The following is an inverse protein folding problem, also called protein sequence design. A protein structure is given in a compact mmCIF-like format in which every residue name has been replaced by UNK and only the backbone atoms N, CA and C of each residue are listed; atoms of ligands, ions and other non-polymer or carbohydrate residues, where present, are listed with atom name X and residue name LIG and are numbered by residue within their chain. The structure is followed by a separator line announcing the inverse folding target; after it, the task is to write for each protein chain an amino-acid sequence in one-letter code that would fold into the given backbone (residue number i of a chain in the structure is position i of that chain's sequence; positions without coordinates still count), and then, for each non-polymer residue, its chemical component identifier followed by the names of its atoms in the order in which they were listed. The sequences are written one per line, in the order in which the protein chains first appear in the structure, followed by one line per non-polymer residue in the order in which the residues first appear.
data_IF_215312773748
#
_entry.id   IF_215312773748
#
_cell.length_a   1.000
_cell.length_b   1.000
_cell.length_c   1.000
_cell.angle_alpha   90.00
_cell.angle_beta   90.00
_cell.angle_gamma   90.00
#
_symmetry.space_group_name_H-M   'P 1'
#
loop_
_entity.id
_entity.type
_entity.pdbx_description
1 polymer ?
#
# COMPACT_ATOMS: atom_id res chain seq x y z
N UNK A 1 -3.36 -42.38 5.25
CA UNK A 1 -3.74 -41.11 4.45
C UNK A 1 -4.00 -40.28 5.43
N UNK A 2 -2.90 -38.91 4.88
CA UNK A 2 -3.03 -37.85 6.01
C UNK A 2 -4.35 -37.20 5.49
N UNK A 3 -4.78 -36.89 6.60
CA UNK A 3 -6.34 -36.17 6.55
C UNK A 3 -6.55 -34.87 6.02
N UNK A 4 -7.19 -34.29 5.15
CA UNK A 4 -6.99 -32.89 4.52
C UNK A 4 -7.61 -32.15 5.61
N UNK A 5 -6.56 -31.29 6.35
CA UNK A 5 -7.33 -30.41 7.00
C UNK A 5 -7.90 -29.26 5.89
N UNK A 6 -9.00 -28.66 6.89
CA UNK A 6 -9.65 -27.74 6.28
C UNK A 6 -8.56 -26.11 7.30
N UNK A 7 -8.50 -25.61 6.66
CA UNK A 7 -7.68 -23.62 7.36
C UNK A 7 -8.57 -22.82 7.02
N UNK A 8 -9.34 -22.19 7.77
CA UNK A 8 -10.03 -20.75 7.81
C UNK A 8 -8.76 -19.48 7.57
N UNK A 9 -8.78 -18.56 7.00
CA UNK A 9 -8.24 -17.73 6.67
C UNK A 9 -8.69 -16.31 6.37
N UNK A 10 -8.41 -15.40 7.44
CA UNK A 10 -9.17 -14.01 7.22
C UNK A 10 -7.66 -13.04 6.93
N UNK A 11 -8.24 -12.63 6.27
CA UNK A 11 -7.04 -11.28 5.12
C UNK A 11 -7.16 -9.95 5.28
N UNK A 12 -6.93 -9.38 5.51
CA UNK A 12 -6.95 -7.72 5.85
C UNK A 12 -6.51 -7.05 4.54
N UNK A 13 -6.79 -5.59 4.25
CA UNK A 13 -5.99 -5.02 3.52
C UNK A 13 -6.24 -3.42 3.30
N UNK A 14 -5.70 -2.70 3.35
CA UNK A 14 -6.21 -1.45 3.53
C UNK A 14 -5.33 -0.19 1.76
N UNK A 15 -5.64 -1.14 1.28
CA UNK A 15 -5.02 -0.47 0.26
C UNK A 15 -5.03 -1.77 -1.61
N UNK A 16 -5.01 -1.84 -2.47
CA UNK A 16 -4.66 -2.39 -3.53
C UNK A 16 -3.28 -3.12 -3.72
N UNK A 17 -2.26 -2.27 -2.88
CA UNK A 17 -0.85 -2.86 -3.09
C UNK A 17 -1.02 -4.06 -1.92
N UNK A 18 -1.36 -3.83 -1.17
CA UNK A 18 -1.85 -4.30 0.47
C UNK A 18 -2.21 -5.74 0.17
N UNK A 19 -2.97 -5.48 -0.47
CA UNK A 19 -3.86 -6.90 -1.16
C UNK A 19 -3.05 -7.60 -2.05
N UNK A 20 -2.05 -7.12 -2.94
CA UNK A 20 -1.44 -7.65 -3.64
C UNK A 20 -0.33 -8.99 -2.73
N UNK A 21 0.41 -7.98 -1.78
CA UNK A 21 1.07 -8.60 -0.99
C UNK A 21 0.70 -9.31 0.02
N UNK A 22 -0.62 -9.33 0.26
CA UNK A 22 -1.02 -10.49 0.89
C UNK A 22 -1.50 -11.69 0.37
N UNK A 23 -1.65 -11.49 -1.08
CA UNK A 23 -2.28 -12.68 -1.64
C UNK A 23 -0.89 -14.03 -2.37
N UNK A 24 0.48 -12.83 -2.37
CA UNK A 24 1.52 -13.27 -2.95
C UNK A 24 2.05 -14.20 -1.25
N UNK A 25 1.89 -13.74 0.04
CA UNK A 25 2.08 -14.42 1.13
C UNK A 25 1.37 -15.62 0.93
N UNK A 26 0.14 -15.77 0.76
CA UNK A 26 -0.89 -16.38 0.41
C UNK A 26 -0.04 -17.41 -0.25
N UNK A 27 -0.06 -17.07 -1.31
CA UNK A 27 0.73 -18.06 -2.21
C UNK A 27 1.47 -18.90 -1.78
N UNK A 28 2.65 -17.99 -1.88
CA UNK A 28 3.96 -18.94 -1.18
C UNK A 28 3.39 -19.73 0.22
N UNK A 29 2.67 -19.51 1.22
CA UNK A 29 2.72 -20.23 2.41
C UNK A 29 1.82 -21.57 1.83
N UNK A 30 0.63 -21.51 1.03
CA UNK A 30 0.62 -22.44 0.59
C UNK A 30 0.84 -23.86 -0.45
N UNK A 31 2.57 -23.18 -0.54
CA UNK A 31 3.42 -23.92 -1.12
C UNK A 31 4.37 -24.76 0.16
N UNK A 32 4.38 -24.09 0.68
CA UNK A 32 5.36 -24.60 2.55
C UNK A 32 4.38 -25.69 2.92
N UNK A 33 3.01 -25.59 2.72
CA UNK A 33 1.78 -26.43 3.17
C UNK A 33 1.73 -27.76 2.67
N UNK A 34 1.11 -28.46 3.39
CA UNK A 34 0.44 -29.97 2.47
C UNK A 34 -0.51 -29.19 1.14
N UNK A 35 -0.04 -30.30 0.01
CA UNK A 35 -0.94 -29.97 -0.93
C UNK A 35 -2.77 -30.37 -0.97
N UNK A 36 -3.11 -31.10 -0.04
CA UNK A 36 -3.98 -31.71 0.59
C UNK A 36 -5.16 -30.75 1.37
N UNK A 37 -4.18 -29.58 1.94
CA UNK A 37 -5.12 -28.69 2.61
C UNK A 37 -5.75 -28.18 1.47
N UNK A 38 -7.43 -27.65 2.31
CA UNK A 38 -8.24 -27.13 1.81
C UNK A 38 -7.98 -25.43 2.60
N UNK A 39 -8.60 -24.58 2.15
CA UNK A 39 -8.81 -23.45 2.22
C UNK A 39 -10.38 -22.77 2.16
N UNK A 40 -10.39 -21.46 3.10
CA UNK A 40 -11.78 -20.95 3.19
C UNK A 40 -11.24 -19.75 3.65
N UNK A 41 -11.55 -18.55 2.98
CA UNK A 41 -10.58 -17.39 2.95
C UNK A 41 -11.85 -16.39 2.65
N UNK A 42 -11.78 -15.43 3.81
CA UNK A 42 -12.41 -14.00 4.27
C UNK A 42 -11.74 -13.20 3.99
N UNK A 43 -11.93 -11.97 2.71
CA UNK A 43 -11.41 -10.95 2.78
C UNK A 43 -11.86 -9.41 3.68
N UNK A 44 -11.23 -9.12 4.18
CA UNK A 44 -12.03 -7.82 5.01
C UNK A 44 -11.09 -6.59 4.37
N UNK A 45 -11.74 -5.53 3.87
CA UNK A 45 -11.66 -4.17 3.56
C UNK A 45 -11.78 -3.44 4.50
N UNK A 46 -10.84 -2.26 4.87
CA UNK A 46 -10.99 -1.26 5.71
C UNK A 46 -10.30 -0.51 5.92
N UNK A 47 -10.36 0.86 6.52
CA UNK A 47 -9.44 1.88 6.46
C UNK A 47 -8.81 2.16 5.13
N UNK A 48 -9.59 2.53 3.93
CA UNK A 48 -9.50 2.89 2.63
C UNK A 48 -9.39 4.48 2.67
N UNK A 49 -8.66 4.82 2.45
CA UNK A 49 -8.22 6.21 2.03
C UNK A 49 -8.72 6.63 0.83
N UNK A 50 -9.29 7.53 0.06
CA UNK A 50 -9.30 8.20 -1.09
C UNK A 50 -10.63 9.34 -0.67
N UNK A 51 -10.14 10.62 -1.43
CA UNK A 51 -10.61 11.76 -1.43
C UNK A 51 -12.12 11.17 -1.41
N UNK A 52 -13.33 12.14 -1.60
CA UNK A 52 -14.79 12.10 -1.39
C UNK A 52 -14.85 11.60 -2.86
N UNK A 53 -16.17 11.04 -3.01
CA UNK A 53 -16.72 10.42 -4.17
C UNK A 53 -16.02 9.31 -4.89
N UNK A 54 -14.78 8.98 -4.39
CA UNK A 54 -13.67 7.44 -4.72
C UNK A 54 -14.18 6.27 -4.27
N UNK A 55 -14.63 6.36 -3.31
CA UNK A 55 -14.13 5.29 -2.40
C UNK A 55 -14.92 4.05 -3.27
N UNK A 56 -16.15 4.28 -3.54
CA UNK A 56 -16.63 2.75 -3.80
C UNK A 56 -16.16 2.23 -5.11
N UNK A 57 -15.49 3.15 -5.74
CA UNK A 57 -14.80 2.71 -7.04
C UNK A 57 -13.31 1.97 -6.65
N UNK A 58 -13.06 2.97 -5.57
CA UNK A 58 -11.53 1.71 -5.41
C UNK A 58 -12.31 0.06 -4.24
N UNK A 59 -13.46 0.34 -3.68
CA UNK A 59 -13.61 -0.72 -3.04
C UNK A 59 -13.96 -1.43 -4.28
N UNK A 60 -14.53 -1.64 -5.21
CA UNK A 60 -15.07 -2.05 -6.20
C UNK A 60 -13.85 -2.79 -7.12
N UNK A 61 -12.81 -1.82 -7.71
CA UNK A 61 -11.56 -2.41 -8.13
C UNK A 61 -11.45 -3.64 -6.68
N UNK A 62 -10.29 -3.35 -5.12
CA UNK A 62 -10.38 -4.41 -4.74
C UNK A 62 -10.83 -5.89 -4.99
N UNK A 63 -12.42 -5.48 -4.43
CA UNK A 63 -12.81 -6.54 -4.59
C UNK A 63 -12.89 -7.53 -6.12
N UNK A 64 -12.74 -6.75 -7.02
CA UNK A 64 -12.35 -7.30 -8.77
C UNK A 64 -11.30 -7.86 -8.68
N UNK A 65 -9.90 -7.13 -7.98
CA UNK A 65 -8.82 -7.91 -7.81
C UNK A 65 -8.62 -9.36 -7.03
N UNK A 66 -9.68 -9.22 -5.89
CA UNK A 66 -9.42 -10.31 -5.12
C UNK A 66 -10.31 -11.21 -5.69
N UNK A 67 -11.29 -11.60 -6.18
CA UNK A 67 -12.58 -12.43 -6.91
C UNK A 67 -11.64 -13.14 -8.26
N UNK A 68 -10.61 -12.13 -8.48
CA UNK A 68 -9.65 -12.67 -9.74
C UNK A 68 -8.78 -13.84 -9.63
N UNK A 69 -8.30 -13.76 -8.07
CA UNK A 69 -6.70 -14.41 -7.99
C UNK A 69 -7.49 -15.39 -6.68
N UNK A 70 -8.56 -15.44 -6.34
CA UNK A 70 -8.92 -16.71 -5.33
C UNK A 70 -10.15 -16.66 -4.98
N UNK A 71 -10.73 -17.74 -4.69
CA UNK A 71 -11.92 -18.25 -4.17
C UNK A 71 -12.43 -17.05 -2.99
N UNK A 72 -13.20 -17.33 -2.59
CA UNK A 72 -13.73 -16.48 -1.49
C UNK A 72 -15.10 -16.58 -0.43
N UNK A 73 -14.79 -17.63 0.44
CA UNK A 73 -16.19 -17.28 1.07
C UNK A 73 -16.78 -15.82 1.54
N UNK A 74 -16.35 -14.81 1.63
CA UNK A 74 -16.84 -13.27 1.68
C UNK A 74 -15.53 -12.21 1.56
N UNK A 75 -16.15 -11.44 0.98
CA UNK A 75 -15.51 -10.07 0.70
C UNK A 75 -16.36 -9.32 1.31
N UNK A 76 -15.99 -8.65 3.05
CA UNK A 76 -16.15 -7.79 3.36
C UNK A 76 -15.44 -6.69 3.09
N UNK A 77 -16.10 -5.20 2.96
CA UNK A 77 -15.57 -3.31 3.22
C UNK A 77 -16.00 -3.38 4.20
N UNK A 78 -15.31 -2.81 5.53
CA UNK A 78 -15.79 -2.03 6.82
C UNK A 78 -15.49 -0.64 5.88
N UNK A 79 -16.96 0.21 6.09
CA UNK A 79 -16.93 1.82 5.67
C UNK A 79 -15.85 2.36 7.05
N UNK A 80 -16.12 3.98 6.90
CA UNK A 80 -15.43 4.55 7.76
C UNK A 80 -16.37 4.91 8.97
N UNK A 81 -17.85 4.77 8.41
CA UNK A 81 -18.37 5.18 9.67
C UNK A 81 -18.52 3.84 10.09
N UNK A 82 -18.77 3.00 9.79
CA UNK A 82 -18.59 1.49 10.78
C UNK A 82 -17.27 1.14 11.35
N UNK A 83 -16.18 1.34 10.95
CA UNK A 83 -14.93 1.52 11.59
C UNK A 83 -15.35 2.89 12.83
N UNK A 84 -15.70 3.76 12.93
CA UNK A 84 -15.84 4.74 13.63
C UNK A 84 -16.64 4.67 14.83
N UNK A 85 -17.58 3.64 14.49
CA UNK A 85 -19.28 2.88 15.25
C UNK A 85 -18.38 2.19 16.58
N UNK A 86 -17.47 1.47 15.76
CA UNK A 86 -16.33 -0.18 16.46
C UNK A 86 -15.96 0.68 17.15
N UNK A 87 -15.08 1.58 16.51
CA UNK A 87 -13.55 2.46 17.87
C UNK A 87 -14.53 3.42 19.04
N UNK A 88 -15.86 3.53 18.62
CA UNK A 88 -16.47 4.71 19.65
C UNK A 88 -17.44 4.19 20.81
N UNK A 89 -17.97 2.62 20.60
CA UNK A 89 -18.59 1.92 21.17
C UNK A 89 -17.50 1.22 22.44
N UNK A 90 -17.63 2.28 23.40
CA UNK A 90 -17.62 1.38 24.68
C UNK A 90 -18.34 0.59 25.15
N UNK A 91 -18.08 -0.98 25.19
CA UNK A 91 -18.72 -2.04 25.62
C UNK A 91 -18.19 -3.11 26.77
N UNK A 92 -18.82 -2.96 27.82
CA UNK A 92 -18.76 -3.95 29.21
C UNK A 92 -18.51 -5.13 28.68
N UNK A 93 -19.29 -5.45 27.66
CA UNK A 93 -19.48 -7.07 27.18
C UNK A 93 -18.34 -7.62 26.04
N UNK A 94 -16.91 -8.12 26.33
CA UNK A 94 -16.40 -7.86 25.46
C UNK A 94 -16.52 -9.38 23.96
N UNK A 95 -17.29 -9.85 24.50
CA UNK A 95 -18.20 -10.83 23.81
C UNK A 95 -19.22 -10.49 22.84
N UNK A 96 -19.94 -9.88 23.10
CA UNK A 96 -20.84 -8.89 22.61
C UNK A 96 -19.91 -8.37 21.57
N UNK A 97 -18.88 -7.37 21.69
CA UNK A 97 -18.77 -6.61 20.90
C UNK A 97 -17.74 -7.54 19.92
N UNK A 98 -17.12 -8.48 20.24
CA UNK A 98 -16.49 -9.29 19.21
C UNK A 98 -17.36 -10.13 18.13
N UNK A 99 -18.68 -10.50 18.93
CA UNK A 99 -19.83 -11.18 17.86
C UNK A 99 -20.05 -10.19 16.71
N UNK A 100 -20.13 -8.69 17.06
CA UNK A 100 -20.77 -7.76 15.99
C UNK A 100 -19.47 -7.93 15.11
N UNK A 101 -18.35 -7.88 15.34
CA UNK A 101 -16.73 -7.74 14.06
C UNK A 101 -17.00 -9.38 13.77
N UNK A 102 -17.43 -10.66 14.63
CA UNK A 102 -17.59 -11.78 13.92
C UNK A 102 -18.82 -12.23 12.48
N UNK A 103 -19.93 -11.45 13.01
CA UNK A 103 -21.00 -11.32 11.74
C UNK A 103 -20.52 -10.48 10.54
N UNK A 104 -19.87 -9.25 10.78
CA UNK A 104 -19.62 -8.01 9.75
C UNK A 104 -18.69 -9.05 8.76
N UNK A 105 -17.33 -10.07 9.72
CA UNK A 105 -16.70 -11.04 8.58
C UNK A 105 -17.44 -12.04 8.10
N UNK A 106 -18.31 -12.24 8.62
CA UNK A 106 -19.00 -13.57 8.00
C UNK A 106 -18.53 -15.21 8.84
N UNK A 107 -17.10 -14.80 9.88
CA UNK A 107 -17.21 -16.14 10.66
C UNK A 107 -16.85 -15.61 11.82
N UNK A 108 -16.90 -16.92 13.29
CA UNK A 108 -16.48 -16.41 14.25
C UNK A 108 -15.59 -17.22 14.74
N UNK A 109 -14.31 -18.02 13.85
CA UNK A 109 -13.09 -18.53 14.05
C UNK A 109 -12.75 -18.47 12.89
N UNK A 110 -11.18 -18.27 12.54
CA UNK A 110 -9.67 -18.47 11.97
C UNK A 110 -8.60 -19.20 12.27
N UNK A 111 -8.14 -20.40 11.98
CA UNK A 111 -6.53 -20.87 11.95
C UNK A 111 -5.72 -19.81 11.61
N UNK A 112 -6.14 -18.98 10.93
CA UNK A 112 -4.79 -17.97 10.25
C UNK A 112 -5.58 -16.22 10.45
N UNK A 113 -4.37 -15.45 10.62
CA UNK A 113 -5.28 -14.22 10.18
C UNK A 113 -3.94 -13.36 10.03
N UNK A 114 -3.84 -12.42 8.44
CA UNK A 114 -3.18 -11.99 7.98
C UNK A 114 -3.37 -10.03 7.93
N UNK A 115 -2.32 -9.79 8.29
CA UNK A 115 -2.33 -8.46 8.50
C UNK A 115 -0.98 -7.14 8.42
N UNK A 116 -0.76 -6.53 7.97
CA UNK A 116 0.22 -5.23 7.57
C UNK A 116 0.88 -4.84 8.29
N UNK A 117 0.20 -4.89 10.04
CA UNK A 117 1.37 -4.41 11.08
C UNK A 117 -0.07 -4.37 12.51
N UNK A 118 0.38 -4.35 13.44
CA UNK A 118 -0.18 -5.09 14.55
C UNK A 118 -0.27 -3.47 15.80
N UNK A 119 -0.50 -2.40 15.21
CA UNK A 119 -0.35 -1.05 16.34
C UNK A 119 -1.83 0.11 15.80
N UNK A 120 -2.62 -0.70 14.99
CA UNK A 120 -2.90 0.34 14.81
C UNK A 120 -4.62 0.04 15.08
N UNK A 121 -5.61 0.80 15.91
CA UNK A 121 -6.96 0.35 16.10
C UNK A 121 -7.66 -0.87 15.16
N UNK A 122 -7.23 -0.84 13.73
CA UNK A 122 -8.12 -1.37 12.99
C UNK A 122 -8.06 -3.07 13.19
N UNK A 123 -6.22 -3.05 13.22
CA UNK A 123 -5.78 -4.46 13.18
C UNK A 123 -5.61 -4.54 14.31
N UNK A 124 -5.60 -4.07 15.33
CA UNK A 124 -5.80 -4.54 16.70
C UNK A 124 -7.12 -5.17 17.19
N UNK A 125 -8.01 -4.49 16.77
CA UNK A 125 -9.50 -4.90 16.52
C UNK A 125 -9.96 -6.39 15.94
N UNK A 126 -9.13 -6.85 14.84
CA UNK A 126 -9.53 -8.36 14.19
C UNK A 126 -8.58 -9.00 15.04
N UNK A 127 -6.74 -8.79 15.46
CA UNK A 127 -6.11 -9.86 16.29
C UNK A 127 -6.79 -9.67 17.46
N UNK A 128 -7.61 -9.02 18.18
CA UNK A 128 -8.33 -9.60 19.47
C UNK A 128 -9.77 -10.24 18.94
N UNK A 129 -10.46 -9.73 18.00
CA UNK A 129 -11.24 -10.79 17.30
C UNK A 129 -11.36 -12.38 17.47
N UNK A 130 -10.01 -12.16 16.69
CA UNK A 130 -9.66 -13.53 16.14
C UNK A 130 -8.06 -14.14 17.09
N UNK A 131 -8.07 -13.68 18.55
CA UNK A 131 -7.38 -14.19 19.35
C UNK A 131 -6.58 -15.64 19.35
N UNK A 132 -7.22 -16.63 19.00
CA UNK A 132 -6.88 -18.12 19.19
C UNK A 132 -6.36 -18.43 17.34
N UNK A 133 -6.27 -17.32 16.81
CA UNK A 133 -5.96 -17.68 14.84
C UNK A 133 -4.47 -16.95 15.32
N UNK A 134 -3.16 -17.96 14.50
CA UNK A 134 -1.87 -17.45 14.10
C UNK A 134 -2.14 -16.54 13.54
N UNK A 135 -1.38 -15.40 13.72
CA UNK A 135 -1.18 -13.56 13.60
C UNK A 135 0.08 -13.73 12.52
N UNK A 136 -0.19 -13.52 11.10
CA UNK A 136 0.98 -13.22 10.22
C UNK A 136 0.66 -11.88 9.69
N UNK A 137 2.20 -11.42 9.82
CA UNK A 137 2.11 -10.30 9.00
C UNK A 137 3.23 -10.20 7.75
N UNK A 138 2.20 -9.66 6.91
CA UNK A 138 2.47 -9.94 5.25
C UNK A 138 3.36 -8.35 4.82
N UNK A 139 3.78 -7.02 5.92
CA UNK A 139 4.44 -6.63 5.65
C UNK A 139 3.27 -5.24 4.56
N UNK A 140 3.63 -3.87 4.90
CA UNK A 140 3.17 -2.84 3.99
C UNK A 140 3.56 -2.90 2.56
N UNK A 141 3.48 -2.05 1.43
CA UNK A 141 3.78 -1.74 0.17
C UNK A 141 3.69 -3.18 -0.68
N UNK A 142 5.28 -3.35 -0.96
CA UNK A 142 5.86 -5.33 -1.21
C UNK A 142 6.11 -6.15 -0.12
N UNK A 143 5.70 -5.82 0.79
CA UNK A 143 6.24 -6.98 1.64
C UNK A 143 7.27 -5.98 2.45
N UNK A 144 7.66 -5.13 2.79
CA UNK A 144 8.04 -3.87 3.60
C UNK A 144 7.94 -3.91 5.38
N UNK A 145 7.96 -4.27 6.23
CA UNK A 145 8.00 -3.96 7.57
C UNK A 145 8.34 -2.45 7.98
N UNK A 146 6.98 -1.70 8.45
CA UNK A 146 7.19 -0.44 9.45
C UNK A 146 6.96 -1.00 10.64
N UNK A 147 7.92 -0.87 11.36
CA UNK A 147 7.73 -0.29 12.98
C UNK A 147 6.92 0.87 13.25
N UNK A 148 6.62 0.58 14.73
CA UNK A 148 5.13 1.72 15.15
C UNK A 148 5.72 3.23 15.23
N UNK A 149 7.41 3.04 15.39
CA UNK A 149 8.01 4.46 15.20
C UNK A 149 8.52 5.01 14.01
N UNK A 150 8.82 3.74 12.42
CA UNK A 150 8.82 3.98 11.80
C UNK A 150 9.10 5.40 11.37
N UNK A 151 10.34 6.26 10.64
CA UNK A 151 10.41 7.31 9.78
C UNK A 151 9.49 7.17 8.66
N UNK A 152 9.26 6.19 7.94
CA UNK A 152 8.87 6.50 6.78
C UNK A 152 7.12 7.08 6.74
N UNK A 153 6.95 7.12 7.70
CA UNK A 153 5.67 8.04 8.31
C UNK A 153 5.13 9.50 8.15
N UNK A 154 6.74 9.84 8.36
CA UNK A 154 7.15 11.16 8.59
C UNK A 154 5.85 11.98 9.36
N UNK A 155 6.56 11.78 10.50
CA UNK A 155 5.24 12.25 11.54
C UNK A 155 5.96 13.64 12.09
N UNK A 156 5.02 14.65 12.40
CA UNK A 156 5.29 15.93 12.55
C UNK A 156 6.37 15.82 13.77
N UNK A 157 7.30 16.49 13.51
CA UNK A 157 8.48 16.90 15.04
C UNK A 157 7.90 17.40 16.46
N UNK A 158 6.71 18.28 16.01
CA UNK A 158 5.84 18.74 17.15
C UNK A 158 4.97 17.91 17.45
N UNK A 159 4.84 16.57 17.24
CA UNK A 159 4.01 15.67 17.74
C UNK A 159 5.02 14.56 18.29
N UNK A 160 4.76 14.67 19.99
CA UNK A 160 5.55 13.84 20.46
C UNK A 160 5.29 12.61 21.17
N UNK A 161 6.65 11.73 20.45
CA UNK A 161 6.57 10.35 20.23
C UNK A 161 6.07 10.07 21.84
N UNK A 162 6.12 10.19 22.52
CA UNK A 162 5.11 9.60 23.81
C UNK A 162 3.92 9.95 24.13
N UNK A 163 3.21 10.98 23.02
CA UNK A 163 1.55 10.96 23.02
C UNK A 163 1.09 9.56 22.64
N UNK A 164 1.50 9.12 20.73
CA UNK A 164 1.33 8.40 20.22
C UNK A 164 1.43 7.07 21.23
N UNK A 165 1.92 6.76 22.04
CA UNK A 165 2.34 5.61 23.20
C UNK A 165 1.39 5.63 24.69
N UNK A 166 1.16 6.93 24.91
CA UNK A 166 0.81 7.52 26.33
C UNK A 166 -0.65 7.73 26.58
N UNK A 167 -1.54 8.13 25.42
CA UNK A 167 -2.77 8.18 25.22
C UNK A 167 -3.67 6.85 25.56
N UNK A 168 -3.10 5.71 25.02
CA UNK A 168 -3.74 5.26 25.43
C UNK A 168 -3.58 4.23 26.59
N UNK A 169 -2.69 4.52 27.30
CA UNK A 169 -1.82 3.51 28.59
C UNK A 169 -2.82 3.84 29.85
N UNK A 170 -3.24 4.98 30.00
CA UNK A 170 -3.78 5.55 31.38
C UNK A 170 -5.20 5.68 31.05
N UNK A 171 -5.80 5.77 29.95
CA UNK A 171 -7.57 5.25 29.89
C UNK A 171 -7.77 3.90 29.58
N UNK A 172 -6.93 2.78 29.73
CA UNK A 172 -7.26 1.83 29.22
C UNK A 172 -7.43 0.97 30.52
N UNK A 173 -5.80 1.62 31.59
CA UNK A 173 -5.93 0.89 32.85
C UNK A 173 -7.75 1.23 33.54
N UNK A 174 -8.05 2.40 33.63
CA UNK A 174 -9.16 2.76 33.90
C UNK A 174 -10.55 1.97 33.45
N UNK A 175 -10.39 1.95 31.74
CA UNK A 175 -11.68 1.55 31.69
C UNK A 175 -11.76 0.03 31.77
N UNK A 176 -10.43 -0.71 31.51
CA UNK A 176 -10.22 -2.31 31.84
C UNK A 176 -10.88 -2.26 33.98
N UNK A 177 -10.59 -1.77 34.47
CA UNK A 177 -10.88 -1.38 35.76
C UNK A 177 -12.74 -1.33 35.76
N UNK A 178 -13.45 -0.96 34.85
CA UNK A 178 -14.99 -0.69 34.51
C UNK A 178 -15.21 -1.68 33.71
N UNK A 179 -14.68 -2.61 33.59
CA UNK A 179 -14.85 -3.85 32.70
C UNK A 179 -15.45 -3.89 31.40
N UNK A 180 -14.62 -2.17 30.70
CA UNK A 180 -14.51 -1.96 29.31
C UNK A 180 -13.72 -3.38 28.60
N UNK A 181 -14.13 -3.67 27.04
CA UNK A 181 -13.38 -3.91 26.01
C UNK A 181 -11.84 -3.20 25.64
N UNK A 182 -10.96 -3.43 26.29
CA UNK A 182 -9.43 -2.84 25.64
C UNK A 182 -9.04 -3.69 24.59
N UNK A 183 -8.76 -3.18 23.55
CA UNK A 183 -8.02 -3.49 22.82
C UNK A 183 -6.28 -3.70 23.00
N UNK A 184 -6.09 -5.42 23.11
CA UNK A 184 -4.85 -5.60 23.33
C UNK A 184 -3.32 -5.07 22.21
N UNK A 185 -2.58 -4.28 22.30
CA UNK A 185 -1.50 -4.85 21.17
C UNK A 185 -0.96 -6.39 21.22
N UNK A 186 -1.23 -7.04 20.03
CA UNK A 186 -1.49 -8.50 20.11
C UNK A 186 0.07 -8.86 19.06
N UNK A 187 0.89 -9.77 19.35
CA UNK A 187 2.24 -9.71 18.43
C UNK A 187 2.22 -10.61 17.53
N UNK A 188 2.93 -10.61 16.39
CA UNK A 188 2.34 -11.53 15.52
C UNK A 188 3.42 -12.81 15.74
N UNK A 189 2.89 -13.80 14.99
CA UNK A 189 3.42 -15.32 15.70
C UNK A 189 4.79 -15.57 14.24
N UNK A 190 4.69 -14.82 13.08
CA UNK A 190 5.60 -14.74 12.32
C UNK A 190 5.21 -13.66 11.30
N UNK A 191 6.26 -13.23 10.67
CA UNK A 191 6.00 -12.54 9.04
C UNK A 191 6.63 -12.94 8.10
N UNK A 192 6.20 -12.53 6.47
CA UNK A 192 6.61 -12.50 4.92
C UNK A 192 6.79 -11.32 5.00
N UNK A 193 8.45 -11.16 3.98
CA UNK A 193 8.44 -10.40 3.75
C UNK A 193 9.37 -10.45 2.67
N UNK A 194 9.17 -9.43 1.69
CA UNK A 194 10.04 -9.56 0.04
C UNK A 194 11.47 -8.80 0.38
N UNK A 195 11.12 -8.09 1.21
CA UNK A 195 12.31 -7.15 1.42
C UNK A 195 12.72 -6.81 2.95
N UNK A 196 12.94 -7.59 4.28
CA UNK A 196 12.82 -7.52 5.33
C UNK A 196 14.35 -6.31 5.74
N UNK A 197 13.97 -6.01 6.57
CA UNK A 197 15.04 -4.82 7.00
C UNK A 197 15.71 -4.18 6.28
N UNK A 198 14.76 -3.67 5.08
CA UNK A 198 15.20 -2.96 3.52
C UNK A 198 15.95 -1.05 4.24
N UNK A 199 14.39 -1.01 5.06
CA UNK A 199 14.88 0.39 5.70
C UNK A 199 15.71 0.55 7.12
N UNK A 200 16.57 -0.73 7.41
CA UNK A 200 16.71 -0.63 8.92
C UNK A 200 16.07 -0.83 9.86
N UNK A 201 14.51 -1.11 9.87
CA UNK A 201 14.07 -2.22 10.95
C UNK A 201 13.75 -2.99 10.91
N UNK A 202 14.07 -3.80 12.37
CA UNK A 202 14.01 -5.59 12.51
C UNK A 202 12.49 -6.01 12.99
N UNK A 203 12.05 -6.63 11.79
CA UNK A 203 11.10 -6.93 12.49
C UNK A 203 10.97 -7.84 13.81
N UNK A 204 10.20 -7.87 14.77
CA UNK A 204 10.34 -7.85 15.88
C UNK A 204 9.47 -9.34 16.45
N UNK A 205 9.49 -10.17 15.28
CA UNK A 205 8.95 -11.52 15.23
C UNK A 205 9.91 -12.82 14.15
N UNK A 206 9.88 -13.96 13.80
CA UNK A 206 10.51 -14.80 13.14
C UNK A 206 10.13 -14.36 11.84
N UNK A 207 11.40 -14.26 10.94
CA UNK A 207 11.08 -13.36 9.69
C UNK A 207 11.26 -14.68 8.14
N UNK A 208 10.29 -15.00 7.47
CA UNK A 208 9.65 -16.01 6.32
C UNK A 208 10.46 -14.79 5.08
N UNK A 209 11.54 -15.00 4.39
CA UNK A 209 11.65 -13.90 2.99
C UNK A 209 11.17 -14.72 1.81
N UNK A 210 10.06 -13.93 1.42
CA UNK A 210 9.30 -14.83 0.08
C UNK A 210 10.15 -14.60 -1.25
N UNK A 211 9.67 -15.10 -1.73
CA UNK A 211 10.54 -14.83 -2.90
C UNK A 211 9.75 -14.16 -4.09
N UNK A 212 10.19 -13.53 -5.35
CA UNK A 212 9.42 -12.61 -5.99
C UNK A 212 8.44 -13.56 -7.07
N UNK A 213 8.71 -14.53 -7.41
CA UNK A 213 7.65 -15.38 -8.30
C UNK A 213 6.64 -15.46 -7.84
N UNK A 214 6.14 -15.78 -6.51
CA UNK A 214 4.76 -15.19 -5.85
C UNK A 214 4.05 -13.92 -6.33
N UNK A 215 5.04 -12.86 -6.08
CA UNK A 215 4.52 -11.73 -5.66
C UNK A 215 4.06 -11.46 -7.84
N UNK A 216 5.06 -11.52 -8.59
CA UNK A 216 4.94 -11.62 -9.70
C UNK A 216 4.00 -12.30 -10.49
N UNK A 217 3.61 -13.54 -9.93
CA UNK A 217 2.12 -14.33 -10.59
C UNK A 217 1.03 -13.23 -10.25
N UNK A 218 0.99 -12.83 -8.81
CA UNK A 218 -0.21 -11.81 -8.73
C UNK A 218 -0.31 -10.82 -9.63
N UNK A 219 0.64 -10.16 -9.82
CA UNK A 219 0.79 -8.89 -10.60
C UNK A 219 -0.07 -9.79 -12.51
N UNK A 220 1.09 -10.37 -12.68
CA UNK A 220 0.47 -11.34 -13.99
C UNK A 220 -0.49 -11.76 -13.98
N UNK A 221 -1.47 -12.28 -13.06
CA UNK A 221 -3.24 -12.45 -13.10
C UNK A 221 -3.51 -11.15 -12.94
N UNK A 222 -3.57 -9.69 -12.20
CA UNK A 222 -4.00 -8.57 -12.16
C UNK A 222 -4.19 -8.03 -13.73
N UNK A 223 -3.15 -8.28 -14.74
CA UNK A 223 -3.11 -7.60 -15.87
C UNK A 223 -5.06 -7.69 -16.83
N UNK A 224 -5.49 -8.59 -17.01
CA UNK A 224 -6.52 -8.80 -17.38
C UNK A 224 -7.73 -7.91 -17.01
N UNK A 225 -7.23 -7.33 -15.64
CA UNK A 225 -8.10 -6.07 -15.52
C UNK A 225 -7.72 -4.65 -16.18
N UNK A 226 -6.83 -4.82 -17.04
CA UNK A 226 -6.17 -3.11 -17.71
C UNK A 226 -7.09 -3.59 -18.87
N UNK A 227 -7.51 -2.30 -19.56
CA UNK A 227 -8.62 -2.47 -20.65
C UNK A 227 -7.36 -2.57 -21.80
N UNK A 228 -7.47 -3.60 -22.37
CA UNK A 228 -5.94 -4.03 -23.40
C UNK A 228 -6.40 -2.78 -24.44
N UNK A 229 -7.42 -2.71 -24.84
CA UNK A 229 -7.21 -1.54 -26.03
C UNK A 229 -6.76 -0.42 -25.54
N UNK A 230 -6.80 0.33 -24.91
CA UNK A 230 -6.02 1.19 -24.33
C UNK A 230 -4.64 1.04 -23.83
N UNK A 231 -4.28 0.00 -23.40
CA UNK A 231 -2.58 -0.30 -23.26
C UNK A 231 -2.64 -0.40 -24.74
N UNK A 232 -3.06 -0.79 -25.52
CA UNK A 232 -2.27 -1.02 -27.23
C UNK A 232 -2.33 0.43 -27.35
N UNK A 233 -3.54 1.09 -27.10
CA UNK A 233 -3.58 2.76 -27.84
C UNK A 233 -2.44 3.58 -27.41
N UNK A 234 -2.14 3.32 -26.08
CA UNK A 234 -0.89 4.11 -25.49
C UNK A 234 0.31 3.80 -25.86
N UNK A 235 0.26 2.28 -26.23
CA UNK A 235 1.62 1.67 -26.76
C UNK A 235 1.78 2.42 -28.41
N UNK A 236 0.76 2.36 -29.01
CA UNK A 236 0.99 3.42 -30.63
C UNK A 236 1.41 4.98 -30.24
N UNK A 237 0.73 5.24 -29.22
CA UNK A 237 0.64 6.64 -28.71
C UNK A 237 1.79 6.59 -28.26
N UNK A 238 2.78 6.46 -27.70
CA UNK A 238 4.57 6.38 -27.39
C UNK A 238 5.55 5.81 -28.03
N UNK A 239 5.28 5.26 -29.03
CA UNK A 239 6.20 4.32 -30.10
C UNK A 239 7.19 3.80 -29.16
N UNK A 240 8.23 4.29 -29.63
CA UNK A 240 9.98 3.99 -28.97
C UNK A 240 10.31 5.14 -28.27
N UNK A 241 9.44 6.28 -28.20
CA UNK A 241 9.98 7.42 -27.70
C UNK A 241 10.15 6.89 -26.23
N UNK A 242 11.50 7.44 -25.69
CA UNK A 242 11.42 8.04 -24.80
C UNK A 242 10.71 8.63 -23.58
N UNK A 243 10.04 7.75 -22.32
CA UNK A 243 8.59 7.86 -21.52
C UNK A 243 9.62 8.60 -20.00
N UNK A 244 9.24 9.03 -19.28
CA UNK A 244 8.93 9.91 -18.09
C UNK A 244 7.91 9.69 -17.78
N UNK A 245 8.29 8.55 -16.23
CA UNK A 245 7.02 8.46 -15.54
C UNK A 245 6.64 8.96 -14.24
N UNK A 246 5.91 9.63 -13.90
CA UNK A 246 5.44 10.57 -12.26
C UNK A 246 4.51 9.74 -11.64
N UNK A 247 5.25 9.10 -11.06
CA UNK A 247 4.34 8.23 -9.63
C UNK A 247 3.80 9.38 -8.05
N UNK A 248 3.18 10.25 -8.60
CA UNK A 248 2.72 11.26 -7.20
C UNK A 248 2.43 10.64 -6.50
N UNK A 249 2.31 11.36 -5.08
CA UNK A 249 2.80 11.09 -3.42
C UNK A 249 0.90 12.20 -3.06
N UNK A 250 0.11 11.60 -2.49
CA UNK A 250 -0.90 12.31 -0.96
C UNK A 250 -0.33 14.05 -0.55
N UNK A 251 0.68 14.35 -0.62
CA UNK A 251 1.51 15.20 -0.03
C UNK A 251 0.60 16.29 0.46
N UNK A 252 -0.45 16.99 -0.34
CA UNK A 252 -1.67 18.02 -0.06
C UNK A 252 -2.42 17.43 0.87
N UNK A 253 -3.58 16.11 0.12
CA UNK A 253 -4.32 15.30 1.18
C UNK A 253 -3.78 15.10 2.02
N UNK A 254 -2.16 14.76 2.61
CA UNK A 254 -2.08 14.19 3.96
C UNK A 254 -1.74 15.56 4.87
N UNK A 255 -2.30 17.33 4.24
CA UNK A 255 -1.56 18.22 5.27
C UNK A 255 -0.61 18.69 4.93
N UNK A 256 0.49 18.17 4.26
CA UNK A 256 2.05 18.21 4.96
C UNK A 256 2.69 19.51 3.99
N UNK A 257 1.86 19.88 2.33
CA UNK A 257 2.35 20.85 1.82
C UNK A 257 0.62 21.53 1.14
N UNK A 258 0.61 22.66 0.61
CA UNK A 258 -0.44 23.42 0.20
C UNK A 258 -0.41 22.62 -1.35
N UNK A 259 -1.84 22.46 -1.59
CA UNK A 259 -1.99 21.81 -3.03
C UNK A 259 -0.93 22.71 -4.34
N UNK A 260 -1.08 23.90 -4.12
CA UNK A 260 0.16 24.85 -5.46
C UNK A 260 1.12 24.63 -5.12
N UNK A 261 1.68 24.15 -3.50
CA UNK A 261 3.11 23.85 -3.40
C UNK A 261 3.87 22.71 -3.66
N UNK A 262 2.79 21.52 -3.36
CA UNK A 262 3.30 20.44 -4.20
C UNK A 262 2.90 20.31 -5.71
N UNK A 263 2.41 21.18 -6.40
CA UNK A 263 2.38 21.41 -7.89
C UNK A 263 3.77 21.86 -8.82
N UNK A 264 4.27 23.13 -7.77
CA UNK A 264 5.17 23.45 -8.35
C UNK A 264 6.53 22.74 -8.01
N UNK A 265 6.28 21.83 -6.49
CA UNK A 265 7.72 21.00 -6.58
C UNK A 265 7.56 20.10 -7.20
N UNK A 266 6.64 19.30 -7.71
CA UNK A 266 6.63 18.26 -8.83
C UNK A 266 7.03 19.01 -10.35
N UNK A 267 6.94 19.92 -11.07
CA UNK A 267 7.12 21.25 -11.62
C UNK A 267 8.42 21.61 -11.95
N UNK A 268 9.30 22.03 -10.53
CA UNK A 268 10.68 22.56 -9.99
C UNK A 268 11.43 20.91 -10.61
N UNK A 269 10.79 20.20 -9.59
CA UNK A 269 11.81 18.73 -9.45
C UNK A 269 11.70 18.16 -10.75
N UNK A 270 11.00 18.17 -12.08
CA UNK A 270 11.01 17.25 -13.28
C UNK A 270 11.85 18.39 -14.01
N UNK A 271 11.78 19.75 -13.69
CA UNK A 271 13.04 20.32 -15.16
C UNK A 271 14.42 20.29 -14.18
N UNK A 272 14.55 20.26 -13.13
CA UNK A 272 15.79 20.12 -12.76
C UNK A 272 16.66 18.49 -12.59
N UNK A 273 15.85 17.63 -13.59
CA UNK A 273 15.77 16.18 -13.46
C UNK A 273 16.37 16.00 -15.13
N UNK A 274 15.83 17.23 -16.22
CA UNK A 274 16.36 17.12 -17.47
C UNK A 274 17.69 17.80 -17.75
N UNK A 275 18.86 16.75 -18.09
CA UNK A 275 19.92 17.22 -19.01
C UNK A 275 20.06 18.03 -20.08
N UNK A 276 20.99 19.16 -20.18
CA UNK A 276 20.39 20.21 -21.45
C UNK A 276 20.77 18.98 -22.67
N UNK A 277 19.19 19.26 -23.22
CA UNK A 277 19.22 19.39 -24.24
C UNK A 277 18.43 17.89 -24.67
N UNK A 278 17.74 16.96 -23.77
CA UNK A 278 17.15 15.86 -24.58
C UNK A 278 14.87 15.84 -24.44
N UNK A 279 14.93 16.34 -25.58
CA UNK A 279 13.77 17.26 -26.04
C UNK A 279 12.41 16.30 -24.66
N UNK A 280 11.63 17.35 -23.96
CA UNK A 280 10.16 17.40 -23.89
C UNK A 280 9.79 15.67 -24.47
N UNK A 281 9.72 15.18 -23.57
CA UNK A 281 9.46 13.47 -23.40
C UNK A 281 7.75 13.54 -23.46
N UNK A 282 7.37 12.07 -23.44
CA UNK A 282 6.53 11.58 -22.94
C UNK A 282 6.00 11.66 -21.63
N UNK A 283 5.26 12.11 -21.13
CA UNK A 283 4.89 12.19 -19.55
C UNK A 283 4.08 11.37 -19.43
N UNK A 284 3.98 10.46 -18.64
CA UNK A 284 2.61 9.41 -17.81
C UNK A 284 2.85 9.79 -16.33
N UNK A 285 1.81 10.57 -16.06
CA UNK A 285 1.37 10.73 -14.38
C UNK A 285 0.28 9.61 -14.16
N UNK A 286 0.79 8.68 -13.21
CA UNK A 286 0.24 7.84 -12.63
C UNK A 286 -0.13 8.84 -11.11
N UNK A 287 -1.22 8.99 -10.83
CA UNK A 287 -1.82 9.66 -9.72
C UNK A 287 -1.55 8.77 -8.47
N UNK A 288 -1.36 8.87 -6.93
CA UNK A 288 -1.74 8.36 -6.43
C UNK A 288 -3.47 8.14 -6.33
N UNK A 289 -3.63 6.95 -5.36
CA UNK A 289 -5.30 6.45 -5.24
C UNK A 289 -5.95 7.37 -4.06
N UNK A 290 -5.06 8.42 -3.55
CA UNK A 290 -5.54 9.17 -2.63
C UNK A 290 -5.54 10.86 -3.14
N UNK A 291 -5.01 10.85 -4.64
CA UNK A 291 -5.20 12.30 -5.03
C UNK A 291 -6.37 12.78 -5.21
N UNK A 292 -6.89 14.39 -4.91
CA UNK A 292 -7.97 14.57 -5.77
C UNK A 292 -8.02 14.90 -6.97
N UNK A 293 -9.35 15.05 -7.46
CA UNK A 293 -9.43 15.49 -9.03
C UNK A 293 -9.21 17.15 -9.51
N UNK A 294 -9.18 17.92 -8.06
CA UNK A 294 -8.68 18.95 -8.20
C UNK A 294 -7.04 19.30 -8.92
N UNK A 295 -6.18 18.40 -7.51
CA UNK A 295 -4.89 18.28 -8.08
C UNK A 295 -4.28 17.15 -9.22
N UNK A 296 -5.26 16.07 -10.15
CA UNK A 296 -4.87 15.99 -11.14
C UNK A 296 -5.03 16.80 -12.21
N UNK A 297 -6.26 17.74 -12.30
CA UNK A 297 -6.49 18.76 -13.16
C UNK A 297 -5.17 20.06 -13.10
N UNK A 298 -4.90 20.09 -11.92
CA UNK A 298 -4.00 21.17 -11.53
C UNK A 298 -2.23 20.88 -12.66
N UNK A 299 -2.27 19.56 -11.79
CA UNK A 299 -0.58 18.65 -12.31
C UNK A 299 -0.84 18.98 -14.40
N UNK A 300 -1.92 18.74 -14.77
CA UNK A 300 -2.20 18.31 -16.32
C UNK A 300 -2.04 19.97 -16.97
N UNK A 301 -2.04 21.04 -15.96
CA UNK A 301 -2.06 22.05 -16.86
C UNK A 301 -0.69 23.27 -16.35
N UNK A 302 0.18 22.41 -15.14
CA UNK A 302 0.84 23.69 -15.04
C UNK A 302 2.42 22.50 -15.39
N UNK A 303 2.35 21.64 -15.87
CA UNK A 303 3.97 20.36 -16.50
C UNK A 303 3.30 20.85 -17.89
N UNK A 304 3.01 21.71 -18.93
CA UNK A 304 2.92 22.31 -20.13
C UNK A 304 4.25 22.19 -21.06
N UNK A 305 5.58 22.01 -20.28
CA UNK A 305 6.47 21.96 -20.59
C UNK A 305 6.52 20.72 -21.18
N UNK A 306 6.05 19.67 -21.08
CA UNK A 306 5.86 18.21 -22.22
C UNK A 306 5.60 18.19 -22.81
N UNK A 307 6.05 17.74 -24.00
CA UNK A 307 5.45 17.57 -25.49
C UNK A 307 3.76 16.78 -25.27
N UNK A 308 4.48 15.81 -24.89
CA UNK A 308 2.90 15.04 -24.38
C UNK A 308 2.88 14.92 -22.82
N UNK A 309 1.13 14.79 -22.54
CA UNK A 309 1.01 13.94 -20.82
C UNK A 309 -0.26 13.57 -21.16
N UNK A 310 0.59 12.36 -20.34
CA UNK A 310 -0.51 11.03 -20.51
C UNK A 310 -1.06 11.10 -18.75
N UNK A 311 -1.87 11.23 -18.45
CA UNK A 311 -2.69 10.62 -17.19
C UNK A 311 -3.41 9.66 -16.79
N UNK A 312 -2.80 8.84 -16.06
CA UNK A 312 -3.87 7.53 -16.12
C UNK A 312 -5.09 7.80 -15.08
N UNK A 313 -6.21 8.20 -15.59
CA UNK A 313 -7.69 8.48 -14.38
C UNK A 313 -8.11 7.78 -14.70
N UNK A 314 -8.37 6.67 -15.65
CA UNK A 314 -9.57 5.80 -15.58
C UNK A 314 -9.46 5.22 -14.21
N UNK A 315 -10.46 4.35 -13.98
CA UNK A 315 -11.01 3.78 -12.57
C UNK A 315 -9.94 2.38 -12.76
N UNK A 316 -9.91 1.60 -13.50
CA UNK A 316 -8.90 0.87 -13.33
C UNK A 316 -7.68 0.64 -13.65
N UNK A 317 -6.69 2.36 -14.29
CA UNK A 317 -5.92 2.78 -14.18
C UNK A 317 -5.49 3.10 -13.01
N UNK A 318 -6.56 3.75 -11.92
CA UNK A 318 -6.12 5.20 -10.79
C UNK A 318 -5.88 4.33 -9.91
N UNK A 319 -6.78 3.15 -9.30
CA UNK A 319 -7.06 2.48 -8.16
C UNK A 319 -5.50 1.15 -8.57
N UNK A 320 -5.32 0.58 -9.11
CA UNK A 320 -4.32 -0.54 -9.70
C UNK A 320 -2.88 -0.31 -8.98
N UNK A 321 -2.41 -1.44 -8.68
CA UNK A 321 -1.11 -0.79 -8.30
C UNK A 321 -0.33 -0.55 -9.53
N UNK A 322 0.76 0.34 -9.33
CA UNK A 322 0.89 0.69 -11.27
C UNK A 322 2.33 -0.41 -11.63
N UNK A 323 2.38 -1.55 -10.89
CA UNK A 323 3.45 -2.53 -11.13
C UNK A 323 2.68 -3.02 -12.15
N UNK A 324 1.36 -3.47 -11.97
CA UNK A 324 0.17 -4.28 -12.85
C UNK A 324 0.64 -3.14 -14.06
N UNK A 325 0.23 -2.45 -14.06
CA UNK A 325 -0.03 -1.28 -15.49
C UNK A 325 1.48 -1.60 -15.81
N UNK A 326 2.74 -0.97 -15.37
CA UNK A 326 4.27 -1.25 -15.93
C UNK A 326 4.53 -2.33 -16.32
N UNK A 327 3.97 -3.81 -15.80
CA UNK A 327 4.68 -4.84 -16.71
C UNK A 327 3.79 -5.29 -18.00
N UNK A 328 2.36 -4.24 -17.84
CA UNK A 328 1.79 -4.31 -18.90
C UNK A 328 1.69 -3.62 -20.34
N UNK A 329 2.63 -2.26 -19.89
CA UNK A 329 2.78 -1.36 -20.93
C UNK A 329 3.92 -1.39 -21.37
N UNK A 330 5.39 -1.58 -20.63
CA UNK A 330 6.44 -1.31 -20.70
C UNK A 330 7.47 -2.67 -20.80
N UNK A 331 6.75 -3.74 -20.35
CA UNK A 331 7.43 -4.95 -20.15
C UNK A 331 7.29 -5.73 -21.29
N UNK A 332 8.40 -6.81 -22.38
CA UNK A 332 8.05 -8.24 -23.42
C UNK A 332 7.48 -9.35 -22.38
N UNK A 333 7.09 -9.97 -22.93
CA UNK A 333 6.65 -11.56 -22.43
C UNK A 333 7.84 -11.82 -21.57
N UNK A 334 9.51 -11.33 -22.23
CA UNK A 334 10.80 -11.77 -20.94
C UNK A 334 10.97 -10.85 -20.18
N UNK A 335 9.84 -10.26 -19.76
CA UNK A 335 9.77 -8.36 -18.69
C UNK A 335 11.46 -8.04 -18.65
N UNK A 336 11.67 -7.89 -20.35
CA UNK A 336 12.76 -6.56 -20.82
C UNK A 336 11.58 -5.55 -21.05
N UNK A 337 11.99 -4.31 -20.75
CA UNK A 337 12.05 -3.04 -20.90
C UNK A 337 11.64 -3.07 -22.59
N UNK A 338 10.52 -2.41 -23.15
CA UNK A 338 10.25 -1.85 -24.50
C UNK A 338 10.80 -1.26 -25.07
N UNK A 339 10.90 0.44 -23.80
CA UNK A 339 11.12 1.48 -24.02
C UNK A 339 12.32 2.42 -23.25
N UNK A 340 12.99 2.84 -23.43
CA UNK A 340 13.69 3.93 -22.37
C UNK A 340 12.70 4.27 -21.61
N UNK A 341 13.17 4.48 -19.85
CA UNK A 341 11.84 4.34 -19.17
C UNK A 341 12.85 5.64 -18.00
N UNK A 342 12.26 6.50 -17.76
CA UNK A 342 12.84 6.83 -15.96
C UNK A 342 11.52 7.11 -15.22
N UNK A 343 11.63 6.76 -13.61
CA UNK A 343 10.50 6.54 -12.87
C UNK A 343 11.20 7.31 -12.36
N UNK A 344 10.52 8.61 -11.77
CA UNK A 344 10.10 9.50 -10.80
C UNK A 344 9.20 8.97 -9.51
N UNK A 345 9.74 8.63 -8.40
CA UNK A 345 8.82 7.84 -7.43
C UNK A 345 9.01 8.88 -5.83
N UNK A 346 7.64 9.13 -4.99
CA UNK A 346 7.83 10.33 -4.67
C UNK A 346 7.73 8.55 -3.06
N UNK A 347 7.44 7.51 -3.44
CA UNK A 347 6.80 6.58 -2.03
C UNK A 347 7.58 5.29 -2.53
N UNK A 348 7.66 4.39 -1.76
CA UNK A 348 7.85 2.92 -1.70
C UNK A 348 7.97 2.16 -2.95
N UNK A 349 7.19 2.80 -3.98
CA UNK A 349 7.22 1.85 -5.17
C UNK A 349 7.95 1.37 -6.46
N UNK A 350 9.07 2.62 -5.60
CA UNK A 350 10.63 2.58 -6.80
C UNK A 350 10.99 1.26 -6.30
N UNK A 351 10.77 0.84 -5.23
CA UNK A 351 11.53 -0.27 -4.70
C UNK A 351 10.89 -1.60 -4.92
N UNK A 352 9.63 -1.48 -5.22
CA UNK A 352 9.20 -2.99 -6.40
C UNK A 352 9.44 -2.73 -7.84
N UNK A 353 9.69 -1.76 -8.56
CA UNK A 353 10.28 -1.81 -9.77
C UNK A 353 11.70 -2.23 -10.14
N UNK A 354 12.15 -1.24 -8.96
CA UNK A 354 13.99 -2.63 -8.79
C UNK A 354 14.16 -3.37 -8.74
N UNK A 355 13.15 -3.88 -7.99
CA UNK A 355 13.40 -5.38 -7.27
C UNK A 355 12.77 -6.58 -8.37
N UNK A 356 12.20 -6.13 -8.98
CA UNK A 356 11.27 -7.12 -9.55
C UNK A 356 11.73 -6.75 -11.22
N UNK A 357 11.91 -5.45 -11.79
CA UNK A 357 11.96 -5.69 -13.18
C UNK A 357 13.35 -4.92 -13.57
N UNK A 358 14.59 -4.24 -12.02
CA UNK A 358 15.49 -3.66 -12.45
C UNK A 358 15.80 -1.99 -13.03
N UNK A 359 13.93 -1.44 -12.85
CA UNK A 359 14.36 -0.15 -13.28
C UNK A 359 15.04 1.04 -12.25
N UNK A 360 15.59 1.82 -13.04
CA UNK A 360 16.02 2.86 -12.07
C UNK A 360 15.08 3.76 -12.04
N UNK A 361 15.21 4.60 -10.89
CA UNK A 361 14.11 5.43 -10.02
C UNK A 361 14.73 6.60 -9.35
N UNK A 362 14.39 8.00 -9.69
CA UNK A 362 14.61 8.82 -8.98
C UNK A 362 13.85 9.26 -8.09
N UNK A 363 14.32 9.28 -6.48
CA UNK A 363 13.60 9.30 -5.67
C UNK A 363 13.07 10.77 -4.59
N UNK A 364 12.20 11.08 -4.65
CA UNK A 364 11.79 12.05 -3.58
C UNK A 364 12.00 13.68 -4.36
N UNK A 365 12.08 14.51 -4.09
CA UNK A 365 11.73 15.74 -4.21
C UNK A 365 13.83 16.65 -3.89
N UNK A 366 14.76 15.82 -3.43
CA UNK A 366 15.85 16.27 -2.97
C UNK A 366 15.29 17.58 -2.01
N UNK A 367 16.82 17.58 -1.09
CA UNK A 367 16.31 18.69 0.02
C UNK A 367 16.23 19.92 0.29
N UNK A 368 16.87 20.97 -1.60
CA UNK A 368 16.28 21.90 -1.73
C UNK A 368 14.97 22.26 -1.67
N UNK A 369 14.11 21.75 -2.79
CA UNK A 369 12.64 21.37 -3.03
C UNK A 369 12.15 21.28 -1.52
N UNK A 370 12.47 19.95 -1.07
CA UNK A 370 11.55 19.52 0.25
C UNK A 370 11.42 20.89 1.27
N UNK A 371 12.57 21.53 1.64
CA UNK A 371 12.78 22.49 2.68
C UNK A 371 12.00 23.95 1.79
N UNK A 372 11.77 23.92 0.92
CA UNK A 372 11.21 24.95 0.28
C UNK A 372 9.70 24.62 0.00
N UNK A 373 8.74 23.21 0.00
CA UNK A 373 7.39 23.68 -0.18
C UNK A 373 7.16 22.81 0.75
N UNK A 374 7.69 21.89 1.47
CA UNK A 374 7.19 21.11 2.52
C UNK A 374 6.91 22.13 4.21
N UNK A 375 5.71 21.90 4.55
CA UNK A 375 5.52 22.29 6.05
C UNK A 375 6.82 22.35 6.92
N UNK A 376 7.24 22.92 7.29
CA UNK A 376 8.79 23.01 8.87
C UNK A 376 8.75 21.65 9.86
N UNK A 377 7.72 21.14 9.85
CA UNK A 377 7.42 20.06 10.77
C UNK A 377 7.75 18.81 9.98
N UNK A 378 7.75 18.68 8.60
CA UNK A 378 7.54 17.58 7.93
C UNK A 378 8.76 17.32 6.74
N UNK A 379 9.51 18.31 6.67
CA UNK A 379 10.73 18.60 5.87
C UNK A 379 11.62 17.50 6.19
N UNK A 380 12.26 17.43 7.75
CA UNK A 380 13.26 16.98 7.94
C UNK A 380 12.77 15.42 8.02
N UNK A 381 11.53 14.93 7.96
CA UNK A 381 11.08 13.73 8.02
C UNK A 381 11.11 12.99 6.56
N UNK A 382 10.28 13.64 5.86
CA UNK A 382 10.73 13.79 4.09
C UNK A 382 11.67 13.37 3.74
N UNK A 383 13.20 14.31 4.11
CA UNK A 383 14.06 14.16 4.05
C UNK A 383 14.96 13.07 3.78
N UNK A 384 14.81 12.42 5.43
CA UNK A 384 15.49 11.74 5.90
C UNK A 384 14.64 10.00 5.23
N UNK A 385 13.78 10.18 5.27
CA UNK A 385 12.93 9.09 3.56
C UNK A 385 13.45 9.10 2.58
N UNK A 386 13.71 9.48 2.01
CA UNK A 386 13.97 10.09 0.57
C UNK A 386 15.76 8.89 0.75
N UNK A 387 16.54 9.54 1.87
CA UNK A 387 17.59 9.11 2.11
C UNK A 387 17.38 7.80 2.45
N UNK A 388 16.67 7.21 2.94
CA UNK A 388 16.68 5.58 3.76
C UNK A 388 16.05 4.92 2.16
N UNK A 389 15.33 5.60 1.12
CA UNK A 389 14.84 4.97 0.25
C UNK A 389 16.03 4.74 -0.95
N UNK A 390 16.78 5.60 -1.04
CA UNK A 390 17.88 5.89 -1.72
C UNK A 390 19.13 4.67 -1.53
N UNK A 391 19.00 4.29 -0.19
CA UNK A 391 20.28 3.55 0.39
C UNK A 391 18.90 2.06 0.65
N UNK A 392 18.10 1.98 0.45
CA UNK A 392 17.29 1.01 -0.11
C UNK A 392 17.96 0.40 -1.40
N UNK A 393 17.71 1.24 -2.57
CA UNK A 393 17.55 0.82 -4.02
C UNK A 393 18.91 0.69 -3.71
N UNK A 394 20.39 0.72 -3.03
CA UNK A 394 21.42 0.00 -3.33
C UNK A 394 21.94 -1.20 -2.42
N UNK A 395 20.87 -1.70 -1.80
CA UNK A 395 20.68 -2.99 -1.73
C UNK A 395 19.79 -4.17 -2.34
N UNK A 396 19.07 -3.76 -3.29
CA UNK A 396 18.40 -4.46 -3.92
C UNK A 396 19.23 -4.34 -5.78
#
# INVERSE_FOLDING_TARGET
MKTSRLVKRIITCQGSIQLVTALSVIDYRKQERSPSDRYEDYLVIYDLNSPTGQIDDFVALIKEMAQLICTWKKITYLSSEQMKTLSSKVNPNPSAYFQTVHELVGTDSADEIYLSRNWQFSNQLFTNAYRSAEKICYGDSIGIYFAPDSQAFFLPQSLPKQLLTKLSGSFNLTKSMLGYTVLQQIDFDRGYFSLPEILGEKPPMPVTVTDNASLLKIFKQLKSLLAQDYIYQLRQQIGDAPVSILLTSNFSEAGRMTLEQEIEAYREFLLNQEEDGDRRTILIIKPHPRDSSAKIKLLSNNLAEFSQIIILTEKNLFFIPFEVFFTTAFLDDNLKLTNQVKVFAFSSACLALKLLFNVPSFIGFGSEITNKFFAQDYAPGRIKHEQDLKMALTKI
#
